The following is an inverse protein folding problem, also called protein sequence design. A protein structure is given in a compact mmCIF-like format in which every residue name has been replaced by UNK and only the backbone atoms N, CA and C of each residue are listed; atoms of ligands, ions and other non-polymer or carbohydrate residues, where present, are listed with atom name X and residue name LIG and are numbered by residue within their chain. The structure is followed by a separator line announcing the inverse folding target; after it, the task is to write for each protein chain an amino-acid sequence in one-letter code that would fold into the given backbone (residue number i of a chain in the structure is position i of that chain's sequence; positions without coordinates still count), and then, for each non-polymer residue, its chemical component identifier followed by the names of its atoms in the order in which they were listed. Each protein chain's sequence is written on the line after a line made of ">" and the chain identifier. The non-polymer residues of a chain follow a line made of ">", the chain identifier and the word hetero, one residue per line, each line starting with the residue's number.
data_IF_140499781236
#
_entry.id   IF_140499781236
#
_cell.length_a   1.000
_cell.length_b   1.000
_cell.length_c   1.000
_cell.angle_alpha   90.00
_cell.angle_beta   90.00
_cell.angle_gamma   90.00
#
_symmetry.space_group_name_H-M   'P 1'
#
loop_
_entity.id
_entity.type
_entity.pdbx_description
1 polymer ?
#
# COMPACT_ATOMS: atom_id res chain seq x y z
N UNK A 1 46.03 -15.32 -4.65
CA UNK A 1 46.48 -14.14 -3.76
C UNK A 1 45.23 -13.23 -3.59
N UNK A 2 45.00 -12.89 -2.40
CA UNK A 2 43.53 -11.94 -1.83
C UNK A 2 43.94 -10.76 -2.36
N UNK A 3 42.91 -10.28 -3.34
CA UNK A 3 42.78 -8.98 -4.26
C UNK A 3 42.67 -7.32 -3.09
N UNK A 4 43.60 -6.69 -2.60
CA UNK A 4 43.15 -5.77 -1.24
C UNK A 4 41.94 -5.07 -1.45
N UNK A 5 41.34 -5.51 -0.47
CA UNK A 5 40.14 -4.60 0.05
C UNK A 5 40.18 -3.25 0.21
N UNK A 6 39.39 -2.81 -1.80
CA UNK A 6 39.04 -1.38 -1.96
C UNK A 6 38.43 -1.16 -0.53
N UNK A 7 39.27 0.20 0.06
CA UNK A 7 38.18 0.86 0.92
C UNK A 7 36.66 0.99 0.99
N UNK A 8 35.74 0.58 1.69
CA UNK A 8 34.45 0.93 1.59
C UNK A 8 34.26 2.45 1.34
N UNK A 9 34.80 3.02 2.31
CA UNK A 9 34.42 5.09 2.03
C UNK A 9 35.71 5.57 1.18
N UNK A 10 35.60 6.23 0.46
CA UNK A 10 36.54 7.92 0.28
C UNK A 10 36.14 8.98 0.89
N UNK A 11 36.94 8.74 1.76
CA UNK A 11 37.15 9.64 3.15
C UNK A 11 38.70 9.87 3.56
N UNK A 12 38.86 11.16 3.48
CA UNK A 12 40.19 11.39 4.05
C UNK A 12 39.93 11.54 5.85
N UNK A 13 41.45 11.60 6.17
CA UNK A 13 41.47 11.05 7.62
C UNK A 13 41.05 12.64 8.82
N UNK A 14 41.13 13.27 7.96
CA UNK A 14 40.59 14.79 9.00
C UNK A 14 39.14 13.98 8.64
N UNK A 15 37.89 14.03 7.62
CA UNK A 15 36.77 13.47 7.30
C UNK A 15 36.37 12.67 8.35
N UNK A 16 37.02 11.30 8.44
CA UNK A 16 37.05 10.19 9.64
C UNK A 16 36.93 11.11 11.41
N UNK A 17 37.63 12.03 11.28
CA UNK A 17 38.14 12.50 12.75
C UNK A 17 36.69 13.39 13.02
N UNK A 18 36.63 14.18 12.38
CA UNK A 18 35.09 14.90 12.19
C UNK A 18 34.10 14.31 12.32
N UNK A 19 33.77 13.38 11.27
CA UNK A 19 32.81 12.49 11.63
C UNK A 19 32.42 11.78 12.88
N UNK A 20 33.65 10.92 13.52
CA UNK A 20 33.57 10.51 14.74
C UNK A 20 33.43 11.15 15.85
N UNK A 21 34.04 12.92 15.54
CA UNK A 21 33.90 13.83 17.40
C UNK A 21 32.20 13.89 16.89
N UNK A 22 31.52 14.18 15.49
CA UNK A 22 29.91 14.84 15.74
C UNK A 22 29.12 13.67 15.77
N UNK A 23 29.53 12.35 15.73
CA UNK A 23 28.63 11.03 16.38
C UNK A 23 28.80 11.15 17.83
N UNK A 24 30.17 11.18 18.44
CA UNK A 24 30.55 11.27 20.14
C UNK A 24 28.98 12.25 20.22
N UNK A 25 29.58 13.28 20.01
CA UNK A 25 28.69 14.72 20.24
C UNK A 25 27.16 14.46 20.36
N UNK A 26 26.77 13.47 19.68
CA UNK A 26 25.30 13.68 19.65
C UNK A 26 24.76 14.37 18.28
N UNK A 27 25.33 15.14 17.09
CA UNK A 27 25.37 15.92 16.60
C UNK A 27 25.04 15.53 15.15
N UNK A 28 23.75 16.10 14.22
CA UNK A 28 23.52 15.64 13.13
C UNK A 28 24.84 15.63 12.23
N UNK A 29 24.60 14.74 11.35
CA UNK A 29 25.61 14.57 10.16
C UNK A 29 25.53 15.33 9.14
N UNK A 30 26.38 16.56 8.67
CA UNK A 30 26.42 17.41 7.51
C UNK A 30 25.64 16.11 5.97
N UNK A 31 24.95 16.60 5.19
CA UNK A 31 24.26 16.23 4.08
C UNK A 31 25.38 15.48 2.88
N UNK A 32 26.79 16.49 2.91
CA UNK A 32 27.62 15.69 1.90
C UNK A 32 27.81 14.38 2.59
N UNK A 33 27.66 13.57 3.85
CA UNK A 33 28.43 12.33 4.44
C UNK A 33 27.11 11.36 3.99
N UNK A 34 25.86 11.89 3.20
CA UNK A 34 24.56 11.06 2.97
C UNK A 34 25.15 10.30 1.73
N UNK A 35 25.38 10.36 0.80
CA UNK A 35 26.24 9.28 -0.31
C UNK A 35 27.50 8.66 0.03
N UNK A 36 28.02 9.37 1.35
CA UNK A 36 29.20 8.43 0.92
C UNK A 36 28.82 7.42 1.96
N UNK A 37 28.91 7.82 2.69
CA UNK A 37 28.15 7.08 4.21
C UNK A 37 27.53 5.78 3.82
N UNK A 38 26.36 5.53 2.94
CA UNK A 38 25.42 4.79 2.97
C UNK A 38 25.83 4.25 1.21
N UNK A 39 25.83 3.64 1.09
CA UNK A 39 25.55 2.36 -0.02
C UNK A 39 24.67 2.57 -1.22
N UNK A 40 24.46 2.78 -2.60
CA UNK A 40 23.79 3.71 -2.98
C UNK A 40 22.71 3.15 -3.76
N UNK A 41 21.50 2.82 -2.62
CA UNK A 41 20.15 2.64 -3.09
C UNK A 41 20.13 3.79 -3.40
N UNK A 42 19.84 3.98 -4.43
CA UNK A 42 19.36 5.34 -5.31
C UNK A 42 17.80 4.67 -5.07
N UNK A 43 17.22 5.06 -4.16
CA UNK A 43 16.12 5.37 -3.94
C UNK A 43 15.53 6.52 -4.18
N UNK A 44 14.92 6.84 -5.48
CA UNK A 44 14.54 8.28 -5.38
C UNK A 44 13.17 8.24 -4.89
N UNK A 45 12.26 8.94 -4.07
CA UNK A 45 11.49 9.42 -3.24
C UNK A 45 10.89 10.71 -3.45
N UNK A 46 9.44 10.98 -3.86
CA UNK A 46 9.57 12.06 -4.02
C UNK A 46 8.49 12.27 -2.53
N UNK A 47 9.45 13.74 -2.03
CA UNK A 47 8.58 14.46 -0.87
C UNK A 47 7.94 15.47 -1.33
N UNK A 48 7.22 16.29 0.24
CA UNK A 48 6.06 17.32 -0.07
C UNK A 48 5.82 16.99 1.76
N UNK A 49 5.43 18.37 2.14
CA UNK A 49 4.60 19.09 3.38
C UNK A 49 4.04 18.04 3.78
N UNK A 50 3.71 17.47 4.57
CA UNK A 50 2.88 16.51 5.41
C UNK A 50 2.84 15.07 5.24
N UNK A 51 3.85 15.16 3.82
CA UNK A 51 3.80 13.39 3.38
C UNK A 51 4.49 12.30 4.52
N UNK A 52 3.30 11.19 5.35
CA UNK A 52 2.97 10.33 5.91
C UNK A 52 3.71 8.86 5.51
N UNK A 53 4.12 7.94 6.45
CA UNK A 53 4.16 6.95 6.09
C UNK A 53 3.48 6.06 6.85
N UNK A 54 2.93 6.40 7.36
CA UNK A 54 1.74 5.71 8.69
C UNK A 54 0.51 5.33 7.96
N UNK A 55 0.66 3.79 7.50
CA UNK A 55 -0.41 2.98 7.22
C UNK A 55 -1.37 2.83 8.09
N UNK A 56 -2.40 3.40 7.63
CA UNK A 56 -3.57 2.59 8.33
C UNK A 56 -3.78 1.32 8.73
N UNK A 57 -3.82 0.73 9.43
CA UNK A 57 -4.27 -0.78 10.10
C UNK A 57 -5.37 -1.14 10.81
N UNK A 58 -6.43 0.15 11.07
CA UNK A 58 -7.29 -0.22 11.85
C UNK A 58 -8.13 -1.15 11.29
N UNK A 59 -8.73 -2.14 12.00
CA UNK A 59 -10.11 -3.24 11.60
C UNK A 59 -10.95 -2.68 12.60
N UNK A 60 -11.86 -2.04 11.95
CA UNK A 60 -13.36 -1.63 12.49
C UNK A 60 -14.91 -2.28 11.80
N UNK A 61 -15.33 -3.15 12.55
CA UNK A 61 -16.60 -4.07 12.16
C UNK A 61 -17.30 -3.20 11.03
N UNK A 62 -17.69 -3.44 9.71
CA UNK A 62 -18.81 -2.76 8.68
C UNK A 62 -20.30 -2.82 9.42
N UNK A 63 -20.45 -1.62 9.95
CA UNK A 63 -21.50 -1.11 10.06
C UNK A 63 -22.95 -1.18 9.22
N UNK A 64 -22.40 -0.73 8.48
CA UNK A 64 -23.62 -1.01 6.84
C UNK A 64 -23.05 -1.57 5.46
N UNK A 65 -23.10 -3.14 5.47
CA UNK A 65 -22.71 -3.88 4.65
C UNK A 65 -24.17 -4.28 3.78
N UNK A 66 -24.74 -3.91 2.54
CA UNK A 66 -25.47 -3.69 2.10
C UNK A 66 -25.51 -4.97 0.63
N UNK A 67 -25.74 -5.80 1.31
CA UNK A 67 -26.34 -7.11 -0.29
C UNK A 67 -27.09 -6.71 -1.09
N UNK A 68 -26.42 -6.75 -2.38
CA UNK A 68 -26.81 -5.96 -3.56
C UNK A 68 -27.30 -7.58 -4.27
N UNK A 69 -28.23 -8.00 -3.57
CA UNK A 69 -28.83 -9.74 -4.37
C UNK A 69 -30.10 -9.51 -4.94
N UNK A 70 -30.34 -8.03 -5.69
CA UNK A 70 -31.86 -8.50 -6.02
C UNK A 70 -31.47 -8.08 -7.88
N UNK A 71 -31.70 -9.55 -8.62
CA UNK A 71 -31.75 -9.30 -10.02
C UNK A 71 -32.75 -7.78 -10.08
N UNK A 72 -31.56 -6.78 -10.59
CA UNK A 72 -32.83 -5.97 -11.60
C UNK A 72 -33.84 -6.34 -12.40
N UNK A 73 -35.04 -6.48 -12.14
CA UNK A 73 -36.24 -6.29 -12.80
C UNK A 73 -35.69 -5.87 -14.19
N UNK A 74 -35.51 -6.55 -15.06
CA UNK A 74 -35.37 -5.93 -15.96
C UNK A 74 -36.61 -6.21 -16.86
N UNK A 75 -36.96 -4.60 -17.23
CA UNK A 75 -38.37 -4.22 -18.17
C UNK A 75 -38.52 -5.59 -19.03
N UNK A 76 -39.56 -6.49 -18.87
CA UNK A 76 -39.88 -7.09 -19.50
C UNK A 76 -39.83 -7.57 -21.20
N UNK A 77 -39.04 -6.63 -21.63
CA UNK A 77 -38.50 -6.16 -23.24
C UNK A 77 -37.32 -6.57 -24.03
N UNK A 78 -36.28 -6.78 -22.93
CA UNK A 78 -35.10 -6.81 -23.84
C UNK A 78 -34.48 -8.49 -23.39
N UNK A 79 -35.10 -9.46 -22.82
CA UNK A 79 -34.73 -10.77 -22.89
C UNK A 79 -33.87 -11.85 -23.72
N UNK A 80 -33.85 -11.14 -25.33
CA UNK A 80 -33.27 -11.91 -26.15
C UNK A 80 -31.61 -11.52 -26.24
N UNK A 81 -31.28 -10.34 -25.34
CA UNK A 81 -30.01 -9.81 -25.89
C UNK A 81 -28.98 -10.19 -24.70
N UNK A 82 -29.59 -10.59 -23.31
CA UNK A 82 -28.71 -10.06 -22.09
C UNK A 82 -29.00 -12.43 -21.73
N UNK A 83 -27.52 -13.35 -21.83
CA UNK A 83 -26.99 -14.37 -21.54
C UNK A 83 -27.89 -14.46 -20.07
N UNK A 84 -28.89 -15.22 -19.35
CA UNK A 84 -29.38 -15.99 -18.65
C UNK A 84 -28.44 -16.65 -17.46
N UNK A 85 -27.28 -17.26 -18.84
CA UNK A 85 -25.88 -18.35 -17.70
C UNK A 85 -25.35 -17.27 -16.67
N UNK A 86 -25.18 -16.04 -16.61
CA UNK A 86 -24.82 -14.91 -16.36
C UNK A 86 -24.69 -14.23 -14.59
N UNK A 87 -25.73 -15.16 -14.11
CA UNK A 87 -26.69 -14.89 -12.90
C UNK A 87 -25.81 -15.46 -12.14
N UNK A 88 -24.81 -15.24 -11.13
CA UNK A 88 -24.57 -15.54 -10.10
C UNK A 88 -25.54 -16.13 -9.03
N UNK A 89 -26.51 -17.06 -8.79
CA UNK A 89 -27.45 -17.16 -7.98
C UNK A 89 -26.96 -17.64 -6.57
N UNK A 90 -25.42 -17.85 -6.55
CA UNK A 90 -24.72 -19.33 -5.40
C UNK A 90 -23.40 -18.06 -5.34
N UNK A 91 -22.77 -18.08 -3.95
CA UNK A 91 -21.73 -17.63 -4.09
C UNK A 91 -21.26 -16.41 -3.57
N UNK A 92 -20.26 -15.80 -3.60
CA UNK A 92 -19.56 -14.33 -3.42
C UNK A 92 -20.64 -13.28 -4.09
N UNK A 93 -20.87 -12.07 -3.39
CA UNK A 93 -22.20 -11.27 -4.08
C UNK A 93 -21.55 -9.87 -4.02
N UNK A 94 -22.21 -9.07 -4.76
CA UNK A 94 -22.19 -7.57 -4.49
C UNK A 94 -21.98 -6.69 -3.35
N UNK A 95 -21.27 -6.38 -2.82
CA UNK A 95 -21.26 -5.73 -1.30
C UNK A 95 -20.74 -3.96 -2.24
N UNK A 96 -22.13 -3.63 -1.12
CA UNK A 96 -22.17 -1.40 -0.80
C UNK A 96 -21.77 -1.71 0.56
N UNK A 97 -20.40 -0.89 0.64
CA UNK A 97 -20.49 -0.28 1.59
C UNK A 97 -19.84 1.52 1.92
N UNK A 98 -20.66 1.46 2.90
CA UNK A 98 -20.72 2.92 3.29
C UNK A 98 -19.63 3.49 4.47
N UNK A 99 -19.51 4.50 4.10
CA UNK A 99 -17.98 5.18 4.91
C UNK A 99 -16.96 5.55 4.76
N UNK A 100 -16.31 5.97 5.53
CA UNK A 100 -14.42 6.44 5.08
C UNK A 100 -13.79 5.37 4.38
N UNK A 101 -13.24 5.63 3.34
CA UNK A 101 -12.70 5.01 2.31
C UNK A 101 -11.21 4.42 3.01
N UNK A 102 -10.67 5.26 3.76
CA UNK A 102 -9.17 4.85 4.56
C UNK A 102 -9.88 3.75 5.66
N UNK A 103 -10.82 3.16 6.33
CA UNK A 103 -10.97 2.66 7.47
C UNK A 103 -11.55 1.73 6.96
N UNK A 104 -12.55 1.68 5.87
CA UNK A 104 -12.69 0.92 4.93
C UNK A 104 -11.80 -0.30 4.45
N UNK A 105 -11.08 0.24 3.52
CA UNK A 105 -9.78 -0.52 2.83
C UNK A 105 -8.85 -0.99 3.61
N UNK A 106 -8.96 -0.26 5.55
CA UNK A 106 -7.77 -0.85 6.06
C UNK A 106 -8.54 -2.29 6.98
N UNK A 107 -9.90 -1.80 6.56
CA UNK A 107 -10.59 -3.27 7.33
C UNK A 107 -10.93 -4.59 6.78
N UNK A 108 -10.93 -3.86 5.11
CA UNK A 108 -10.90 -4.95 4.10
C UNK A 108 -9.80 -5.67 3.86
N UNK A 109 -8.35 -5.03 4.15
CA UNK A 109 -7.31 -5.50 3.83
C UNK A 109 -6.50 -6.63 5.29
N UNK A 110 -6.89 -6.03 6.21
CA UNK A 110 -6.55 -6.89 7.85
C UNK A 110 -8.00 -7.52 8.87
N UNK A 111 -9.22 -7.23 8.30
CA UNK A 111 -10.59 -7.72 8.92
C UNK A 111 -10.79 -9.01 8.76
N UNK A 112 -12.20 -9.10 9.25
CA UNK A 112 -13.16 -10.63 9.13
C UNK A 112 -13.44 -10.96 7.62
N UNK A 113 -13.75 -9.63 6.20
CA UNK A 113 -13.64 -10.14 5.39
C UNK A 113 -12.38 -10.87 3.94
N UNK A 114 -11.24 -10.52 4.75
CA UNK A 114 -9.90 -10.71 4.24
C UNK A 114 -9.61 -12.08 3.19
N UNK A 115 -10.46 -13.08 4.63
CA UNK A 115 -10.49 -14.37 4.26
C UNK A 115 -11.46 -14.66 3.07
N UNK A 116 -12.35 -14.07 2.97
CA UNK A 116 -13.92 -14.00 2.30
C UNK A 116 -13.50 -13.92 1.01
N UNK A 117 -12.05 -12.55 0.60
CA UNK A 117 -12.31 -11.99 -0.87
C UNK A 117 -11.03 -12.99 -1.10
N UNK A 118 -10.01 -13.83 -0.12
CA UNK A 118 -8.90 -14.33 -0.80
C UNK A 118 -9.21 -16.01 -1.35
N UNK A 119 -10.55 -16.51 -0.48
CA UNK A 119 -11.19 -17.84 -0.78
C UNK A 119 -12.00 -17.57 -2.14
N UNK A 120 -12.36 -16.32 -2.36
CA UNK A 120 -13.52 -16.37 -3.76
C UNK A 120 -12.74 -15.83 -4.90
N UNK A 121 -11.19 -15.96 -4.51
CA UNK A 121 -9.86 -15.35 -5.70
C UNK A 121 -9.45 -13.98 -5.68
N UNK A 122 -9.61 -13.52 -4.76
CA UNK A 122 -9.02 -12.04 -4.67
C UNK A 122 -9.67 -10.88 -5.42
N UNK A 123 -9.01 -9.83 -4.46
CA UNK A 123 -9.16 -8.67 -6.15
C UNK A 123 -8.49 -8.32 -7.45
N UNK A 124 -8.92 -8.50 -8.44
CA UNK A 124 -8.81 -8.31 -9.95
C UNK A 124 -8.93 -7.26 -10.64
N UNK A 125 -9.76 -5.86 -9.92
CA UNK A 125 -9.87 -4.90 -10.55
C UNK A 125 -10.03 -3.83 -9.50
N UNK A 126 -9.38 -2.76 -9.90
CA UNK A 126 -10.09 -1.65 -8.81
C UNK A 126 -10.09 -0.44 -9.98
N UNK A 127 -10.84 0.16 -9.94
CA UNK A 127 -11.91 1.51 -10.48
C UNK A 127 -11.58 2.30 -9.63
N UNK A 128 -11.13 3.72 -9.69
CA UNK A 128 -11.30 4.62 -8.67
C UNK A 128 -11.41 5.86 -9.71
N UNK A 129 -12.54 6.80 -9.23
CA UNK A 129 -12.39 8.41 -9.75
C UNK A 129 -11.90 9.22 -8.89
N UNK A 130 -10.66 9.53 -8.33
CA UNK A 130 -10.65 10.71 -7.20
C UNK A 130 -10.74 12.06 -7.84
N UNK A 131 -11.00 12.65 -6.97
CA UNK A 131 -11.14 13.97 -6.97
C UNK A 131 -10.53 15.18 -7.78
#
# INVERSE_FOLDING_TARGET
>A
MAKPNAPAYDLTDAEKRDLTALLQQGKPLPEKYRFILFEDKREVELVWNGKTREVCTTVLPFQTLEHVDEPRKETKSQEDLFDARGRQQKGWTNKLIWGDNKLILASLKAGALRRQIEDAGGLKLIYIDPP
#
